data_IF_150074276491
#
_entry.id   IF_150074276491
#
_cell.length_a   1.000
_cell.length_b   1.000
_cell.length_c   1.000
_cell.angle_alpha   90.00
_cell.angle_beta   90.00
_cell.angle_gamma   90.00
#
_symmetry.space_group_name_H-M   'P 1'
#
loop_
_entity.id
_entity.type
_entity.pdbx_description
1 polymer ?
#
# COMPACT_ATOMS: atom_id res chain seq x y z
N UNK A 1 -35.84 11.50 11.88
CA UNK A 1 -35.42 11.31 13.43
C UNK A 1 -33.91 11.61 13.53
N UNK A 2 -33.57 12.94 13.78
CA UNK A 2 -32.29 13.68 14.37
C UNK A 2 -31.36 12.68 15.26
N UNK A 3 -30.48 12.20 14.86
CA UNK A 3 -29.52 11.74 15.81
C UNK A 3 -29.37 12.52 17.20
N UNK A 4 -29.17 12.44 18.73
CA UNK A 4 -29.22 13.19 19.51
C UNK A 4 -27.45 13.60 19.92
N UNK A 5 -26.71 12.41 19.31
CA UNK A 5 -25.55 12.82 19.88
C UNK A 5 -24.64 11.85 18.50
N UNK A 6 -22.96 12.48 18.57
CA UNK A 6 -22.47 11.36 17.64
C UNK A 6 -21.86 10.30 17.84
N UNK A 7 -22.38 9.53 19.07
CA UNK A 7 -22.43 7.81 19.12
C UNK A 7 -23.49 7.39 18.63
N UNK A 8 -25.31 7.91 18.90
CA UNK A 8 -26.06 7.77 18.29
C UNK A 8 -26.63 7.76 16.73
N UNK A 9 -25.44 8.86 16.29
CA UNK A 9 -25.85 8.73 14.72
C UNK A 9 -24.66 7.75 14.05
N UNK A 10 -23.45 7.69 14.83
CA UNK A 10 -22.92 6.39 14.47
C UNK A 10 -23.60 4.55 14.59
N UNK A 11 -24.03 4.25 15.35
CA UNK A 11 -25.35 3.52 15.48
C UNK A 11 -26.40 3.34 14.55
N UNK A 12 -26.81 4.54 14.06
CA UNK A 12 -28.23 4.71 12.92
C UNK A 12 -27.48 4.40 11.83
N UNK A 13 -26.15 5.60 11.25
CA UNK A 13 -25.38 5.09 9.87
C UNK A 13 -24.65 3.67 9.86
N UNK A 14 -24.18 3.08 11.21
CA UNK A 14 -24.51 1.48 10.88
C UNK A 14 -25.26 0.64 10.78
N UNK A 15 -26.37 0.80 10.79
CA UNK A 15 -27.65 0.06 10.59
C UNK A 15 -28.48 0.69 9.32
N UNK A 16 -28.02 1.57 8.83
CA UNK A 16 -28.24 2.57 7.57
C UNK A 16 -27.56 1.89 6.81
N UNK A 17 -26.45 1.94 6.67
CA UNK A 17 -25.40 2.00 6.16
C UNK A 17 -23.75 0.63 6.62
N UNK A 18 -24.61 -0.58 6.79
CA UNK A 18 -23.72 -1.43 7.27
C UNK A 18 -22.17 -2.00 6.31
N UNK A 19 -22.63 -2.02 4.58
CA UNK A 19 -21.03 -1.79 4.08
C UNK A 19 -19.95 -1.07 4.17
N UNK A 20 -20.57 0.53 4.66
CA UNK A 20 -19.75 1.46 4.39
C UNK A 20 -19.07 1.32 5.49
N UNK A 21 -19.78 0.51 6.91
CA UNK A 21 -18.75 0.43 8.30
C UNK A 21 -18.23 -1.07 8.88
N UNK A 22 -18.70 -2.03 7.66
CA UNK A 22 -18.04 -3.07 7.61
C UNK A 22 -16.46 -3.24 7.91
N UNK A 23 -15.71 -2.52 7.01
CA UNK A 23 -14.67 -1.89 7.19
C UNK A 23 -13.67 -1.81 8.46
N UNK A 24 -14.70 -1.00 9.14
CA UNK A 24 -14.06 -0.09 10.35
C UNK A 24 -14.15 -0.90 11.53
N UNK A 25 -15.14 -2.58 11.40
CA UNK A 25 -15.18 -3.39 12.24
C UNK A 25 -14.06 -4.54 11.88
N UNK A 26 -13.46 -5.03 10.80
CA UNK A 26 -12.60 -5.67 10.60
C UNK A 26 -11.16 -5.19 11.06
N UNK A 27 -11.16 -4.36 12.15
CA UNK A 27 -9.75 -4.06 12.52
C UNK A 27 -9.35 -4.81 13.91
N UNK A 28 -10.14 -5.93 14.27
CA UNK A 28 -9.95 -7.05 15.16
C UNK A 28 -10.29 -8.57 14.87
N UNK A 29 -10.44 -8.91 13.71
CA UNK A 29 -10.23 -9.86 13.13
C UNK A 29 -8.91 -10.39 12.17
N UNK A 30 -8.07 -11.32 12.50
CA UNK A 30 -6.49 -12.00 11.69
C UNK A 30 -6.47 -11.51 10.31
N UNK A 31 -6.32 -10.52 9.95
CA UNK A 31 -6.41 -9.74 8.71
C UNK A 31 -5.33 -10.63 8.16
N UNK A 32 -6.05 -11.01 6.93
CA UNK A 32 -4.87 -12.42 6.32
C UNK A 32 -4.22 -10.65 5.12
N UNK A 33 -2.94 -11.73 4.69
CA UNK A 33 -2.42 -11.15 3.57
C UNK A 33 -3.02 -10.51 2.49
N UNK A 34 -3.11 -9.33 2.04
CA UNK A 34 -3.62 -8.99 0.58
C UNK A 34 -3.16 -10.06 -0.49
N UNK A 35 -4.20 -10.34 -1.19
CA UNK A 35 -4.44 -11.61 -2.04
C UNK A 35 -4.70 -10.73 -3.71
N UNK A 36 -2.98 -10.67 -4.38
CA UNK A 36 -3.15 -10.23 -5.74
C UNK A 36 -3.10 -10.58 -6.34
N UNK A 37 -2.97 -11.77 -6.73
CA UNK A 37 -2.24 -13.05 -7.24
C UNK A 37 -1.36 -13.23 -8.26
N UNK A 38 -0.73 -12.68 -7.78
CA UNK A 38 0.80 -12.18 -8.15
C UNK A 38 1.84 -12.42 -7.33
N UNK A 39 2.53 -13.69 -7.57
CA UNK A 39 3.59 -14.21 -7.40
C UNK A 39 4.40 -13.06 -6.05
N UNK A 40 5.04 -12.14 -6.67
CA UNK A 40 5.97 -11.49 -6.25
C UNK A 40 5.72 -10.07 -5.18
N UNK A 41 3.74 -10.01 -5.39
CA UNK A 41 3.36 -9.44 -4.70
C UNK A 41 3.16 -9.72 -3.31
N UNK A 42 2.37 -11.47 -3.23
CA UNK A 42 1.82 -12.09 -2.24
C UNK A 42 2.78 -12.16 -1.65
N UNK A 43 4.40 -13.20 -2.07
CA UNK A 43 5.69 -12.75 -0.99
C UNK A 43 5.67 -12.00 -0.24
N UNK A 44 5.47 -10.59 -0.78
CA UNK A 44 5.75 -9.48 0.00
C UNK A 44 4.96 -9.79 1.15
N UNK A 45 3.81 -10.79 1.46
CA UNK A 45 2.83 -10.88 2.27
C UNK A 45 2.34 -9.54 2.49
N UNK A 46 1.66 -8.17 2.05
CA UNK A 46 1.21 -6.96 2.27
C UNK A 46 -0.08 -7.10 3.06
N UNK A 47 0.08 -6.51 4.39
CA UNK A 47 -0.80 -7.23 5.46
C UNK A 47 -1.04 -5.31 6.04
N UNK A 48 -2.73 -5.29 6.24
CA UNK A 48 -3.43 -4.41 6.94
C UNK A 48 -2.93 -3.82 7.73
N UNK A 49 -2.37 -2.12 7.79
CA UNK A 49 -1.84 -1.58 9.74
C UNK A 49 -0.59 -1.61 8.98
N UNK A 50 -0.04 -2.11 8.14
CA UNK A 50 1.36 -1.90 7.25
C UNK A 50 1.93 -0.95 6.73
N UNK A 51 3.05 -0.66 6.69
CA UNK A 51 4.25 -0.18 5.62
C UNK A 51 4.90 -1.22 4.94
N UNK A 52 5.01 -0.77 3.62
CA UNK A 52 5.51 -1.80 2.46
C UNK A 52 6.33 -0.92 1.15
N UNK A 53 7.22 -1.04 1.12
CA UNK A 53 7.92 -0.69 0.08
C UNK A 53 8.45 -0.76 -1.22
N UNK A 54 7.92 -1.07 -2.57
CA UNK A 54 8.70 -1.45 -3.88
C UNK A 54 9.27 -0.22 -4.26
N UNK A 55 10.70 -0.87 -4.78
CA UNK A 55 11.68 -0.24 -4.74
C UNK A 55 12.28 -0.73 -6.40
N UNK A 56 12.10 0.60 -6.94
CA UNK A 56 12.66 0.54 -8.72
C UNK A 56 13.59 1.37 -8.94
N UNK A 57 14.93 1.03 -8.95
CA UNK A 57 16.15 1.78 -9.41
C UNK A 57 16.30 2.61 -10.35
N UNK A 58 15.67 1.62 -11.58
CA UNK A 58 15.86 2.02 -12.96
C UNK A 58 14.75 2.77 -13.60
N UNK A 59 13.58 2.72 -12.59
CA UNK A 59 12.19 3.36 -13.36
C UNK A 59 11.21 2.97 -14.07
N UNK A 60 12.17 1.28 -14.89
CA UNK A 60 11.39 0.82 -16.78
C UNK A 60 11.48 -0.85 -15.66
N UNK A 61 11.36 -1.54 -14.28
CA UNK A 61 11.71 -2.62 -13.70
C UNK A 61 9.82 -3.03 -13.56
N UNK A 62 9.19 -2.17 -13.63
CA UNK A 62 7.64 -2.84 -13.43
C UNK A 62 6.94 -2.09 -12.33
N UNK A 63 7.27 -1.13 -11.81
CA UNK A 63 7.08 -0.44 -10.69
C UNK A 63 5.18 0.05 -10.88
N UNK A 64 4.85 0.28 -12.30
CA UNK A 64 3.56 0.22 -12.52
C UNK A 64 2.82 -0.72 -12.73
N UNK A 65 3.25 -1.37 -13.14
CA UNK A 65 2.39 -2.74 -13.41
C UNK A 65 2.13 -3.00 -12.00
N UNK A 66 3.02 -3.23 -11.36
CA UNK A 66 2.92 -3.65 -9.83
C UNK A 66 1.65 -2.73 -9.21
N UNK A 67 1.61 -1.27 -9.25
CA UNK A 67 0.88 0.22 -8.70
C UNK A 67 0.05 -0.95 -9.53
N UNK A 68 -0.84 -0.57 -10.50
CA UNK A 68 -2.01 -1.26 -11.26
C UNK A 68 -2.37 -2.53 -10.69
N UNK A 69 -1.87 -4.03 -10.42
CA UNK A 69 -1.79 -4.73 -9.72
C UNK A 69 -2.37 -4.55 -8.36
N UNK A 70 -1.98 -3.77 -7.38
CA UNK A 70 -2.26 -3.49 -6.23
C UNK A 70 -3.67 -2.63 -6.16
N UNK A 71 -3.57 -1.82 -7.10
CA UNK A 71 -4.99 -1.25 -7.55
C UNK A 71 -6.99 -2.20 -7.81
N UNK A 72 -5.79 -3.44 -8.38
CA UNK A 72 -6.91 -4.37 -8.88
C UNK A 72 -6.79 -5.23 -7.85
N UNK A 73 -6.12 -5.66 -6.92
CA UNK A 73 -5.98 -6.18 -5.77
C UNK A 73 -7.51 -6.46 -5.22
N UNK A 74 -7.51 -8.00 -4.59
CA UNK A 74 -9.04 -8.00 -3.97
C UNK A 74 -10.19 -8.33 -4.95
N UNK A 75 -10.84 -9.51 -5.26
CA UNK A 75 -11.97 -9.53 -6.25
C UNK A 75 -12.99 -9.94 -5.10
N UNK A 76 -13.46 -10.12 -3.96
CA UNK A 76 -15.07 -10.12 -3.13
C UNK A 76 -15.49 -8.87 -2.87
N UNK A 77 -16.82 -9.25 -2.82
CA UNK A 77 -18.40 -8.33 -3.26
C UNK A 77 -18.31 -6.85 -2.77
N UNK A 78 -17.36 -6.29 -2.36
CA UNK A 78 -16.92 -4.89 -1.68
C UNK A 78 -15.90 -4.72 -2.35
N UNK A 79 -15.66 -3.70 -3.15
CA UNK A 79 -14.30 -3.48 -3.45
C UNK A 79 -13.89 -2.00 -2.83
N UNK A 80 -12.70 -2.05 -2.06
CA UNK A 80 -12.39 -0.80 -1.26
C UNK A 80 -11.82 -0.13 -1.95
N UNK A 81 -11.87 1.35 -1.51
CA UNK A 81 -11.36 2.35 -1.98
C UNK A 81 -9.86 2.48 -1.98
N UNK A 82 -9.22 2.80 -3.27
CA UNK A 82 -7.83 2.95 -3.01
C UNK A 82 -7.49 4.19 -3.16
N UNK A 83 -6.59 4.90 -2.34
CA UNK A 83 -6.30 6.19 -2.53
C UNK A 83 -4.71 5.77 -3.63
N UNK A 84 -4.11 7.06 -4.65
CA UNK A 84 -3.10 6.76 -5.24
C UNK A 84 -2.48 8.37 -4.85
N UNK A 85 -1.63 8.49 -4.09
CA UNK A 85 -0.58 9.70 -3.98
C UNK A 85 0.49 9.54 -5.01
N UNK A 86 -0.29 10.20 -5.92
CA UNK A 86 0.92 10.13 -7.11
C UNK A 86 1.97 11.49 -6.97
N UNK A 87 3.01 11.51 -6.70
CA UNK A 87 4.02 12.65 -6.38
C UNK A 87 4.41 13.27 -7.70
N UNK A 88 4.52 12.91 -8.44
CA UNK A 88 5.42 13.54 -10.08
C UNK A 88 4.56 13.77 -11.11
N UNK A 89 2.67 13.69 -10.65
CA UNK A 89 2.05 13.70 -11.36
C UNK A 89 1.97 12.68 -12.92
N UNK A 90 2.19 11.66 -12.86
CA UNK A 90 2.68 10.73 -13.67
C UNK A 90 1.68 9.45 -13.98
N UNK A 91 0.95 9.15 -13.33
CA UNK A 91 0.10 8.26 -13.25
C UNK A 91 -1.00 8.43 -14.60
N UNK A 92 -0.51 7.59 -15.54
CA UNK A 92 -1.67 7.14 -16.74
C UNK A 92 -3.16 7.07 -16.20
N UNK A 93 -4.35 7.54 -15.93
CA UNK A 93 -5.76 6.91 -16.15
C UNK A 93 -5.97 6.10 -17.27
N UNK A 94 -5.68 6.16 -18.19
CA UNK A 94 -5.65 4.87 -19.27
C UNK A 94 -4.96 3.69 -18.93
N UNK A 95 -4.41 3.23 -18.81
CA UNK A 95 -3.62 2.25 -17.91
C UNK A 95 -4.52 1.88 -17.05
N UNK A 96 -5.51 1.66 -16.77
CA UNK A 96 -6.72 1.68 -16.02
C UNK A 96 -8.37 1.29 -16.08
N UNK A 97 -8.40 -0.02 -15.72
CA UNK A 97 -9.98 -0.11 -15.77
C UNK A 97 -10.98 0.60 -15.74
N UNK A 98 -12.07 1.42 -15.84
CA UNK A 98 -13.31 2.01 -15.32
C UNK A 98 -13.73 1.77 -14.18
N UNK A 99 -13.26 0.17 -13.98
CA UNK A 99 -14.07 -0.23 -12.72
C UNK A 99 -13.06 0.19 -11.45
N UNK A 100 -11.80 0.10 -11.79
CA UNK A 100 -10.69 0.68 -11.39
C UNK A 100 -10.68 2.11 -10.71
N UNK A 101 -10.48 2.84 -12.25
CA UNK A 101 -11.09 4.61 -12.20
C UNK A 101 -11.92 4.95 -11.22
N UNK A 102 -13.13 4.29 -10.73
CA UNK A 102 -14.35 4.46 -10.24
C UNK A 102 -14.09 4.62 -8.93
N UNK A 103 -12.94 3.81 -8.64
CA UNK A 103 -13.06 3.53 -6.90
C UNK A 103 -11.52 4.36 -6.05
N UNK A 104 -11.00 4.88 -7.18
CA UNK A 104 -9.32 5.77 -6.86
C UNK A 104 -9.94 6.90 -6.65
N UNK A 105 -8.81 7.05 -5.68
CA UNK A 105 -8.94 8.76 -4.99
C UNK A 105 -7.54 9.09 -5.53
N UNK A 106 -7.55 9.88 -6.49
CA UNK A 106 -6.20 10.49 -7.38
C UNK A 106 -5.72 11.36 -6.59
N UNK A 107 -4.79 11.92 -5.50
CA UNK A 107 -4.35 12.91 -5.54
C UNK A 107 -2.51 13.52 -6.11
N UNK A 108 -2.45 14.06 -7.14
CA UNK A 108 -1.91 14.55 -8.07
C UNK A 108 -0.62 15.78 -7.22
N UNK A 109 -0.12 15.36 -6.97
CA UNK A 109 1.45 15.84 -6.06
C UNK A 109 2.35 16.18 -7.48
N UNK A 110 3.11 17.47 -7.22
CA UNK A 110 3.99 18.36 -8.06
C UNK A 110 5.28 18.24 -7.40
N UNK A 111 5.45 17.48 -5.92
CA UNK A 111 6.54 17.19 -4.96
C UNK A 111 6.14 16.44 -4.09
N UNK A 112 7.80 15.82 -3.74
CA UNK A 112 7.46 15.00 -2.87
C UNK A 112 7.25 15.37 -1.50
N UNK A 113 7.47 16.73 -0.74
CA UNK A 113 6.46 16.85 0.73
C UNK A 113 5.25 16.95 0.41
N UNK A 114 4.50 17.21 -0.33
CA UNK A 114 3.37 17.58 -1.02
C UNK A 114 2.64 16.07 -0.73
N UNK A 115 3.41 15.26 -1.02
CA UNK A 115 3.10 13.80 -1.60
C UNK A 115 3.03 13.30 -0.07
N UNK A 116 4.05 13.35 0.87
CA UNK A 116 4.11 12.64 2.52
C UNK A 116 3.02 13.57 2.76
N UNK A 117 2.79 14.91 2.58
CA UNK A 117 1.89 15.56 3.60
C UNK A 117 -0.13 14.64 3.25
N UNK A 118 0.31 14.92 2.20
CA UNK A 118 -1.32 14.13 1.07
C UNK A 118 -1.39 12.68 2.07
N UNK A 119 -0.62 11.62 2.07
CA UNK A 119 -0.46 10.51 2.74
C UNK A 119 -1.04 10.24 4.37
N UNK A 120 -0.30 11.70 5.02
CA UNK A 120 -0.42 11.64 6.09
C UNK A 120 -2.06 11.88 6.54
N UNK A 121 -2.48 12.95 5.48
CA UNK A 121 -4.18 13.23 5.92
C UNK A 121 -4.80 12.33 5.48
N UNK A 122 -4.77 11.54 4.25
CA UNK A 122 -5.20 9.88 4.37
C UNK A 122 -5.11 9.45 5.19
N UNK A 123 -3.84 8.60 5.73
CA UNK A 123 -4.11 8.07 6.71
C UNK A 123 -4.75 8.45 8.11
N UNK A 124 -4.83 9.75 8.49
CA UNK A 124 -5.40 10.46 9.55
C UNK A 124 -6.80 10.49 10.00
N UNK A 125 -7.54 10.13 7.90
CA UNK A 125 -8.79 10.18 8.18
C UNK A 125 -9.39 8.41 8.02
N UNK A 126 -8.55 7.54 7.65
CA UNK A 126 -8.98 5.83 7.93
C UNK A 126 -10.17 5.13 7.18
N UNK A 127 -10.36 6.01 6.39
CA UNK A 127 -11.86 6.04 5.66
C UNK A 127 -11.37 4.78 4.28
N UNK A 128 -10.35 4.64 3.73
CA UNK A 128 -8.96 4.13 2.86
C UNK A 128 -8.43 3.45 3.52
N UNK A 129 -8.26 2.38 2.75
CA UNK A 129 -8.09 0.88 3.33
C UNK A 129 -6.55 0.63 2.83
N UNK A 130 -6.14 1.22 1.64
CA UNK A 130 -5.43 1.23 0.83
C UNK A 130 -4.67 2.46 0.50
N UNK A 131 -3.53 3.19 0.46
CA UNK A 131 -3.04 4.36 -0.28
C UNK A 131 -1.73 3.72 -0.25
N UNK A 132 -1.91 3.81 -1.69
CA UNK A 132 -0.28 3.79 -2.40
C UNK A 132 0.37 5.24 -2.68
N UNK A 133 1.69 5.13 -2.34
CA UNK A 133 2.21 6.62 -2.34
C UNK A 133 3.52 6.14 -3.73
N UNK A 134 3.53 6.77 -4.75
CA UNK A 134 4.53 7.18 -5.76
C UNK A 134 4.69 8.29 -6.16
N UNK A 135 6.34 7.49 -5.46
CA UNK A 135 7.24 8.61 -5.74
C UNK A 135 8.83 8.45 -6.58
N UNK A 136 7.94 7.50 -7.53
CA UNK A 136 9.16 6.89 -8.70
C UNK A 136 9.73 7.73 -9.35
N UNK A 137 9.11 8.66 -9.67
CA UNK A 137 9.98 9.69 -10.95
C UNK A 137 9.82 11.30 -9.77
N UNK A 138 9.88 11.13 -8.46
CA UNK A 138 10.20 12.24 -7.67
C UNK A 138 11.62 12.48 -7.69
N UNK A 139 12.59 13.65 -7.98
CA UNK A 139 13.60 13.99 -7.93
C UNK A 139 14.16 13.17 -6.69
N UNK A 140 15.47 13.22 -7.28
CA UNK A 140 16.28 12.25 -5.69
C UNK A 140 16.57 13.14 -4.64
N UNK A 141 17.15 14.46 -5.31
CA UNK A 141 17.33 15.61 -4.39
C UNK A 141 16.09 15.93 -3.19
N UNK A 142 15.12 15.77 -3.56
CA UNK A 142 13.79 15.92 -2.91
C UNK A 142 13.07 14.78 -2.01
N UNK A 143 13.58 13.66 -2.42
CA UNK A 143 13.25 12.43 -1.64
C UNK A 143 14.25 12.31 -0.57
N UNK A 144 15.54 12.59 -1.00
CA UNK A 144 16.98 12.79 0.35
C UNK A 144 16.54 14.05 1.02
N UNK A 145 15.53 14.87 1.22
CA UNK A 145 15.04 15.77 2.05
C UNK A 145 13.63 15.00 2.99
N UNK A 146 13.04 14.03 2.64
CA UNK A 146 12.30 13.55 3.64
C UNK A 146 12.56 13.33 4.92
N UNK A 147 12.24 13.74 6.01
CA UNK A 147 13.04 13.28 7.16
C UNK A 147 12.12 11.76 7.23
N UNK A 148 13.32 11.12 8.12
CA UNK A 148 12.98 9.42 8.72
C UNK A 148 12.24 9.86 9.71
N UNK A 149 11.39 10.45 10.47
CA UNK A 149 10.31 10.79 11.80
C UNK A 149 9.09 10.58 10.62
N UNK A 150 9.20 11.27 9.86
CA UNK A 150 7.55 11.01 8.87
C UNK A 150 7.30 9.66 8.50
N UNK A 151 8.34 9.11 8.09
CA UNK A 151 8.18 7.27 7.64
C UNK A 151 7.43 6.84 8.83
N UNK A 152 8.17 7.13 10.37
CA UNK A 152 7.82 6.52 11.11
C UNK A 152 6.16 7.19 11.63
N UNK A 153 5.70 8.34 11.24
CA UNK A 153 4.78 8.89 11.85
C UNK A 153 3.97 7.98 10.80
N UNK A 154 3.62 8.15 9.43
CA UNK A 154 2.87 7.40 8.50
C UNK A 154 2.61 5.76 8.48
N UNK A 155 3.75 5.42 9.21
CA UNK A 155 3.65 4.36 9.57
C UNK A 155 2.43 3.88 11.21
N UNK A 156 2.95 5.05 11.88
CA UNK A 156 2.09 5.08 13.32
C UNK A 156 0.58 5.25 12.72
N UNK A 157 0.26 5.91 12.26
CA UNK A 157 -0.88 6.53 11.36
C UNK A 157 -1.60 4.81 10.44
N UNK A 158 -1.11 4.59 9.78
CA UNK A 158 -1.45 3.49 8.60
C UNK A 158 -1.63 2.38 10.23
N UNK A 159 -0.82 2.20 11.19
CA UNK A 159 -1.31 1.07 12.36
C UNK A 159 -2.51 1.49 12.54
N UNK A 160 -2.78 2.48 13.18
CA UNK A 160 -4.24 2.83 13.52
C UNK A 160 -5.05 3.02 13.02
N UNK A 161 -5.38 3.12 11.76
CA UNK A 161 -6.00 3.18 10.68
C UNK A 161 -6.05 1.76 10.06
N UNK A 162 -5.73 0.97 10.45
CA UNK A 162 -5.43 -0.50 9.64
C UNK A 162 -5.31 -0.23 8.32
N UNK A 163 -4.86 0.62 7.47
CA UNK A 163 -4.26 0.94 6.39
C UNK A 163 -3.14 0.36 5.87
N UNK A 164 -3.02 -0.50 4.42
CA UNK A 164 -2.08 -0.63 3.96
C UNK A 164 -1.58 0.59 3.46
N UNK A 165 -0.02 0.90 4.05
CA UNK A 165 0.64 1.99 3.10
C UNK A 165 1.42 1.34 2.55
N UNK A 166 1.72 1.39 0.64
CA UNK A 166 2.51 0.94 -0.20
C UNK A 166 3.48 1.95 -0.74
N UNK A 167 4.58 2.25 -0.50
CA UNK A 167 5.32 3.55 -1.44
C UNK A 167 6.39 2.75 -2.23
N UNK A 168 6.33 3.41 -3.60
CA UNK A 168 6.80 3.18 -4.59
C UNK A 168 8.17 4.59 -4.71
N UNK A 169 9.58 3.68 -5.00
CA UNK A 169 10.54 4.46 -4.44
C UNK A 169 11.50 4.22 -5.55
N UNK A 170 12.85 4.99 -6.07
CA UNK A 170 13.84 4.98 -6.73
C UNK A 170 15.19 4.36 -6.02
N UNK A 171 14.88 4.58 -4.45
CA UNK A 171 16.01 3.85 -4.20
C UNK A 171 15.65 3.30 -2.78
N UNK A 172 16.04 2.21 -1.88
CA UNK A 172 15.40 2.01 -0.55
C UNK A 172 15.33 3.38 0.55
N UNK A 173 14.09 3.90 1.19
CA UNK A 173 14.27 4.61 1.81
C UNK A 173 13.09 4.68 2.72
N UNK A 174 12.26 3.76 3.18
CA UNK A 174 11.45 3.61 4.00
C UNK A 174 12.16 3.06 5.39
N UNK A 175 12.96 3.76 6.18
CA UNK A 175 12.91 2.66 7.26
C UNK A 175 12.36 1.89 8.20
N UNK A 176 11.06 1.90 7.83
CA UNK A 176 9.78 1.37 8.81
C UNK A 176 9.04 0.21 7.90
N UNK A 177 9.70 -0.03 6.76
CA UNK A 177 8.99 -0.78 5.90
C UNK A 177 8.73 -2.26 6.56
N UNK A 178 7.85 -2.91 6.34
CA UNK A 178 7.43 -4.09 7.49
C UNK A 178 7.95 -5.42 6.22
N UNK A 179 7.47 -4.91 4.49
CA UNK A 179 8.28 -5.72 3.62
C UNK A 179 8.32 -4.98 2.86
N UNK A 180 9.43 -4.86 1.96
CA UNK A 180 10.28 -4.59 0.97
C UNK A 180 10.53 -5.80 -0.50
N UNK A 181 10.35 -5.12 -1.74
CA UNK A 181 10.11 -5.87 -2.80
C UNK A 181 11.34 -5.07 -3.53
N UNK A 182 12.37 -5.53 -4.03
CA UNK A 182 13.45 -5.15 -5.44
C UNK A 182 13.63 -4.98 -6.42
N UNK A 183 13.02 -4.71 -7.49
CA UNK A 183 12.61 -4.60 -8.77
C UNK A 183 14.22 -5.01 -9.40
N UNK A 184 15.21 -6.09 -9.48
CA UNK A 184 16.28 -5.94 -10.07
C UNK A 184 16.29 -5.80 -11.53
N UNK A 185 15.48 -6.36 -12.46
CA UNK A 185 15.06 -6.73 -14.03
C UNK A 185 14.31 -5.52 -14.48
N UNK A 186 15.07 -4.78 -15.68
CA UNK A 186 14.40 -4.17 -15.98
C UNK A 186 13.65 -5.06 -17.78
N UNK A 187 12.36 -4.79 -17.69
CA UNK A 187 11.78 -5.29 -18.95
C UNK A 187 12.38 -4.83 -20.30
N UNK A 188 12.82 -5.57 -21.54
CA UNK A 188 12.62 -5.37 -22.53
C UNK A 188 11.97 -4.41 -23.15
N UNK A 189 11.82 -3.88 -24.20
CA UNK A 189 11.25 -2.96 -24.84
C UNK A 189 10.36 -3.50 -26.00
N UNK A 190 10.72 -4.60 -26.44
CA UNK A 190 9.44 -5.83 -27.15
C UNK A 190 8.72 -6.41 -26.02
N UNK A 191 9.14 -6.19 -24.62
CA UNK A 191 7.98 -6.90 -23.85
C UNK A 191 6.89 -5.98 -24.03
N UNK A 192 6.57 -4.38 -24.36
CA UNK A 192 5.37 -4.16 -24.14
C UNK A 192 4.45 -4.49 -25.21
N UNK A 193 5.00 -5.21 -26.12
CA UNK A 193 3.86 -5.64 -26.99
C UNK A 193 2.64 -6.83 -26.20
N UNK A 194 3.30 -7.63 -25.29
CA UNK A 194 2.84 -8.89 -24.39
C UNK A 194 1.61 -8.01 -23.88
N UNK A 195 1.06 -8.98 -23.34
CA UNK A 195 -0.10 -8.78 -22.15
C UNK A 195 0.54 -8.55 -21.05
N UNK A 196 -0.74 -7.41 -20.07
CA UNK A 196 -0.23 -6.95 -19.05
C UNK A 196 0.01 -7.97 -17.60
N UNK A 197 -1.15 -8.92 -17.79
CA UNK A 197 -1.25 -10.43 -17.21
C UNK A 197 0.25 -11.42 -17.27
N UNK A 198 0.94 -10.78 -18.87
CA UNK A 198 2.16 -11.98 -18.60
C UNK A 198 3.50 -11.03 -18.64
N UNK A 199 3.81 -9.98 -18.34
CA UNK A 199 4.31 -8.72 -17.75
C UNK A 199 4.40 -9.15 -16.35
N UNK A 200 3.43 -9.15 -15.44
CA UNK A 200 3.36 -9.47 -14.53
C UNK A 200 3.98 -10.52 -13.74
N UNK A 201 3.15 -11.92 -14.82
CA UNK A 201 4.14 -13.44 -14.30
C UNK A 201 5.34 -13.01 -14.43
N UNK A 202 6.11 -12.65 -15.47
CA UNK A 202 8.02 -12.62 -15.93
C UNK A 202 8.00 -11.49 -14.88
N UNK A 203 7.46 -10.68 -13.99
CA UNK A 203 8.45 -9.99 -13.26
C UNK A 203 8.43 -10.41 -12.08
N UNK A 204 9.99 -10.53 -12.02
CA UNK A 204 11.34 -10.71 -10.76
C UNK A 204 11.49 -10.07 -9.81
N UNK A 205 11.50 -10.40 -8.67
CA UNK A 205 12.20 -9.27 -7.74
C UNK A 205 12.21 -9.89 -6.07
N UNK A 206 13.01 -8.99 -5.99
CA UNK A 206 13.63 -9.87 -4.52
C UNK A 206 12.70 -9.56 -3.07
N UNK A 207 12.21 -9.93 -2.51
CA UNK A 207 11.41 -9.41 -1.22
C UNK A 207 12.44 -9.67 0.14
N UNK A 208 12.33 -8.53 0.69
CA UNK A 208 12.63 -8.68 2.25
C UNK A 208 11.33 -8.01 3.00
N UNK A 209 11.81 -9.07 4.15
CA UNK A 209 10.41 -8.89 5.18
C UNK A 209 11.36 -8.70 6.75
N UNK A 210 11.03 -7.32 7.40
CA UNK A 210 11.29 -6.67 8.61
C UNK A 210 10.66 -7.83 9.40
N UNK A 211 11.57 -9.06 10.11
CA UNK A 211 10.31 -9.34 11.58
C UNK A 211 10.81 -11.17 11.88
N UNK A 212 10.84 -11.87 10.11
CA UNK A 212 10.46 -13.16 10.57
C UNK A 212 11.65 -14.32 11.10
N UNK A 213 12.69 -13.63 11.42
CA UNK A 213 13.87 -14.83 11.81
C UNK A 213 14.29 -14.71 13.08
N UNK A 214 13.99 -13.31 14.31
CA UNK A 214 14.54 -12.90 15.29
C UNK A 214 13.16 -12.85 16.09
N UNK A 215 12.02 -13.11 15.34
CA UNK A 215 10.75 -13.26 16.78
C UNK A 215 10.43 -14.68 16.60
N UNK A 216 11.25 -15.83 16.10
CA UNK A 216 10.52 -17.24 16.11
C UNK A 216 11.67 -17.66 16.92
N UNK A 217 12.83 -17.43 16.93
CA UNK A 217 14.50 -17.58 17.46
C UNK A 217 13.90 -16.93 18.83
N UNK A 218 13.00 -16.11 19.07
CA UNK A 218 12.61 -15.64 20.69
C UNK A 218 11.81 -16.20 20.92
N UNK A 219 10.91 -16.75 20.86
CA UNK A 219 9.79 -17.30 21.24
C UNK A 219 10.29 -19.19 21.31
N UNK A 220 10.63 -19.28 20.45
CA UNK A 220 11.57 -20.95 20.43
C UNK A 220 12.81 -21.01 21.80
N UNK A 221 13.35 -19.48 22.16
CA UNK A 221 14.01 -19.82 23.30
C UNK A 221 13.28 -19.62 24.72
N UNK A 222 12.57 -19.34 24.52
CA UNK A 222 11.74 -18.47 25.68
C UNK A 222 10.61 -19.77 26.01
N UNK A 223 10.70 -20.87 25.22
CA UNK A 223 9.80 -21.76 24.85
C UNK A 223 10.91 -22.93 25.88
N UNK A 224 12.09 -22.99 25.47
CA UNK A 224 13.18 -23.83 25.87
C UNK A 224 13.62 -23.38 27.35
N UNK A 225 13.68 -22.56 27.80
CA UNK A 225 14.16 -21.78 29.19
C UNK A 225 12.71 -21.83 30.08
N UNK A 226 11.39 -22.30 29.54
CA UNK A 226 10.48 -22.41 30.72
C UNK A 226 9.94 -23.87 30.94
N UNK A 227 11.12 -24.62 30.35
CA UNK A 227 10.85 -26.30 30.99
C UNK A 227 12.01 -26.89 31.73
#
# INVERSE_FOLDING_TARGET
MIPANVISLREVLREQYPEAHAHALSSGGEMGAIQTGWACLDGMRLMQGTVAEIVDERGSAGAGLLLLALMEAERESLRPRVALVDGADAFDPASASMETLNRLLWVRCRDANRAIRAADLLLRDGNITRVLLDLQFCPAQALRQIPAPAWHRLRMLAEKAGTLLCAFTSFQMVPCARARLFLEETHAVEALDGSREGLLSELRGRVQQRGGRKGLERRLNSMAEAG
#
